data_IF_148759418396
#
_entry.id   IF_148759418396
#
_cell.length_a   1.000
_cell.length_b   1.000
_cell.length_c   1.000
_cell.angle_alpha   90.00
_cell.angle_beta   90.00
_cell.angle_gamma   90.00
#
_symmetry.space_group_name_H-M   'P 1'
#
loop_
_entity.id
_entity.type
_entity.pdbx_description
1 polymer ?
#
# COMPACT_ATOMS: atom_id res chain seq x y z
N UNK A 1 -39.62 -10.87 10.55
CA UNK A 1 -38.73 -10.05 10.19
C UNK A 1 -37.41 -10.91 9.75
N UNK A 2 -37.71 -11.30 8.86
CA UNK A 2 -36.50 -12.53 8.00
C UNK A 2 -35.31 -11.64 7.24
N UNK A 3 -34.18 -11.15 8.30
CA UNK A 3 -33.29 -10.37 7.74
C UNK A 3 -32.58 -11.41 6.79
N UNK A 4 -33.19 -11.37 5.30
CA UNK A 4 -31.86 -12.01 3.82
C UNK A 4 -30.81 -11.30 3.88
N UNK A 5 -29.57 -12.37 4.65
CA UNK A 5 -28.38 -12.13 4.34
C UNK A 5 -28.37 -12.91 3.55
N UNK A 6 -27.48 -12.05 2.10
CA UNK A 6 -27.34 -12.27 0.97
C UNK A 6 -26.87 -13.95 1.04
N UNK A 7 -27.14 -14.89 0.15
CA UNK A 7 -26.91 -16.49 0.32
C UNK A 7 -25.57 -16.21 -0.75
N UNK A 8 -25.42 -15.50 -1.58
CA UNK A 8 -24.56 -14.87 -2.16
C UNK A 8 -22.79 -14.77 -1.95
N UNK A 9 -23.35 -14.25 -0.57
CA UNK A 9 -22.30 -13.98 0.33
C UNK A 9 -21.68 -15.02 1.40
N UNK A 10 -22.25 -16.58 1.23
CA UNK A 10 -21.95 -17.36 2.05
C UNK A 10 -22.78 -18.07 3.00
N UNK A 11 -22.86 -18.63 3.74
CA UNK A 11 -23.76 -19.04 5.00
C UNK A 11 -23.39 -18.00 5.90
N UNK A 12 -25.14 -18.12 6.81
CA UNK A 12 -24.71 -17.33 8.43
C UNK A 12 -23.74 -17.62 9.11
N UNK A 13 -23.51 -18.68 9.56
CA UNK A 13 -22.32 -19.71 10.39
C UNK A 13 -20.78 -18.87 9.69
N UNK A 14 -20.57 -18.61 8.35
CA UNK A 14 -19.49 -18.14 7.73
C UNK A 14 -19.10 -16.70 7.64
N UNK A 15 -20.53 -16.21 7.70
CA UNK A 15 -20.61 -14.55 8.13
C UNK A 15 -19.90 -14.72 9.86
N UNK A 16 -20.89 -15.27 10.74
CA UNK A 16 -20.57 -15.29 11.96
C UNK A 16 -18.79 -15.74 12.72
N UNK A 17 -18.69 -16.07 11.92
CA UNK A 17 -16.90 -16.76 12.22
C UNK A 17 -16.13 -15.75 11.56
N UNK A 18 -16.59 -14.86 10.74
CA UNK A 18 -15.39 -14.15 9.91
C UNK A 18 -15.60 -12.86 11.06
N UNK A 19 -16.52 -12.62 11.01
CA UNK A 19 -17.11 -11.32 12.50
C UNK A 19 -16.23 -11.39 13.44
N UNK A 20 -16.33 -12.88 14.29
CA UNK A 20 -15.63 -13.20 15.28
C UNK A 20 -14.37 -12.73 14.83
N UNK A 21 -13.97 -13.60 13.83
CA UNK A 21 -12.23 -13.54 13.64
C UNK A 21 -12.03 -11.81 13.38
N UNK A 22 -12.69 -11.01 12.81
CA UNK A 22 -12.42 -9.44 12.59
C UNK A 22 -12.50 -8.96 13.92
N UNK A 23 -13.32 -9.13 14.75
CA UNK A 23 -13.17 -8.56 16.27
C UNK A 23 -12.36 -9.20 17.01
N UNK A 24 -11.79 -10.37 17.06
CA UNK A 24 -10.78 -10.50 18.04
C UNK A 24 -9.74 -10.00 16.94
N UNK A 25 -9.15 -10.02 15.73
CA UNK A 25 -7.63 -8.66 15.52
C UNK A 25 -8.13 -8.11 15.74
N UNK A 26 -9.52 -6.82 15.93
CA UNK A 26 -9.33 -5.75 15.87
C UNK A 26 -8.69 -5.47 17.35
N UNK A 27 -8.96 -5.83 18.29
CA UNK A 27 -8.09 -6.44 20.10
C UNK A 27 -6.70 -5.82 20.08
N UNK A 28 -5.98 -6.32 19.30
CA UNK A 28 -4.93 -6.80 18.71
C UNK A 28 -4.09 -4.84 18.88
N UNK A 29 -3.11 -4.68 18.95
CA UNK A 29 -1.94 -3.50 18.60
C UNK A 29 -0.44 -3.84 18.94
N UNK A 30 -0.26 -3.09 17.65
CA UNK A 30 1.59 -2.37 17.80
C UNK A 30 2.03 -4.02 17.29
N UNK A 31 3.25 -4.57 18.59
CA UNK A 31 3.65 -5.15 18.49
C UNK A 31 3.30 -6.95 18.56
N UNK A 32 1.95 -6.71 18.51
CA UNK A 32 0.79 -8.74 19.09
C UNK A 32 0.40 -8.29 17.79
N UNK A 33 0.89 -8.16 16.30
CA UNK A 33 0.93 -8.64 14.85
C UNK A 33 1.83 -8.96 14.92
N UNK A 34 3.15 -9.07 15.36
CA UNK A 34 3.91 -9.56 14.62
C UNK A 34 4.44 -10.63 15.81
N UNK A 35 4.05 -10.73 16.71
CA UNK A 35 4.16 -12.15 17.53
C UNK A 35 3.04 -13.20 17.44
N UNK A 36 2.35 -13.02 16.37
CA UNK A 36 1.39 -14.17 15.60
C UNK A 36 2.64 -15.29 14.81
N UNK A 37 1.66 -16.32 14.66
CA UNK A 37 2.71 -17.39 14.03
C UNK A 37 1.95 -16.73 12.56
N UNK A 38 3.03 -16.69 11.33
CA UNK A 38 2.82 -16.29 10.22
C UNK A 38 2.30 -17.40 9.07
N UNK A 39 1.33 -17.25 8.28
CA UNK A 39 1.21 -18.10 7.78
C UNK A 39 -0.40 -17.51 6.33
N UNK A 40 -0.33 -18.39 5.16
CA UNK A 40 -0.56 -17.91 4.33
C UNK A 40 -2.60 -17.20 4.63
N UNK A 41 -2.81 -15.96 4.44
CA UNK A 41 -3.80 -15.47 4.48
C UNK A 41 -4.73 -16.34 4.52
N UNK A 42 -5.00 -17.22 3.47
CA UNK A 42 -6.08 -18.23 2.96
C UNK A 42 -6.36 -18.95 4.08
N UNK A 43 -4.88 -19.73 4.58
CA UNK A 43 -4.91 -20.42 5.15
C UNK A 43 -5.53 -20.31 7.17
N UNK A 44 -5.03 -19.05 7.04
CA UNK A 44 -5.89 -18.49 8.81
C UNK A 44 -7.15 -18.26 8.66
N UNK A 45 -7.66 -17.78 7.83
CA UNK A 45 -9.46 -17.48 7.32
C UNK A 45 -10.17 -18.84 7.50
N UNK A 46 -9.41 -19.86 6.39
CA UNK A 46 -10.08 -21.55 6.38
C UNK A 46 -9.95 -21.89 7.70
N UNK A 47 -8.92 -22.14 8.93
CA UNK A 47 -8.90 -22.48 10.07
C UNK A 47 -9.69 -21.86 10.92
N UNK A 48 -9.86 -20.33 10.87
CA UNK A 48 -10.94 -19.94 11.23
C UNK A 48 -12.52 -20.09 11.60
N UNK A 49 -12.83 -21.03 10.12
CA UNK A 49 -13.87 -21.66 10.17
C UNK A 49 -14.60 -20.69 9.36
N UNK A 50 -14.11 -19.69 8.28
CA UNK A 50 -14.63 -19.08 7.19
C UNK A 50 -15.23 -19.88 6.45
N UNK A 51 -16.16 -19.64 5.87
CA UNK A 51 -17.15 -20.57 4.93
C UNK A 51 -16.29 -20.20 3.48
N UNK A 52 -16.14 -21.34 2.51
CA UNK A 52 -15.53 -21.48 1.28
C UNK A 52 -16.35 -20.47 0.27
N UNK A 53 -17.87 -20.88 0.20
CA UNK A 53 -17.72 -19.82 -0.22
C UNK A 53 -17.88 -17.88 -0.08
N UNK A 54 -18.05 -17.48 1.26
CA UNK A 54 -17.39 -16.63 1.71
C UNK A 54 -16.21 -15.87 1.52
N UNK A 55 -15.58 -16.88 1.15
CA UNK A 55 -13.60 -16.95 1.17
C UNK A 55 -13.85 -16.40 0.00
N UNK A 56 -14.52 -17.36 -1.33
CA UNK A 56 -14.41 -17.06 -2.70
C UNK A 56 -14.78 -15.94 -3.17
N UNK A 57 -15.94 -16.02 -2.69
CA UNK A 57 -16.93 -14.72 -3.68
C UNK A 57 -17.08 -12.88 -3.19
N UNK A 58 -16.01 -13.13 -1.39
CA UNK A 58 -16.27 -11.82 -0.73
C UNK A 58 -15.16 -11.78 -0.73
N UNK A 59 -14.64 -12.60 -0.20
CA UNK A 59 -13.23 -12.22 1.31
C UNK A 59 -11.75 -11.98 0.09
N UNK A 60 -11.34 -12.90 -0.69
CA UNK A 60 -10.79 -13.07 -1.89
C UNK A 60 -10.70 -12.21 -2.68
N UNK A 61 -11.90 -11.95 -3.53
CA UNK A 61 -12.13 -10.50 -4.57
C UNK A 61 -11.70 -9.33 -3.70
N UNK A 62 -12.37 -9.19 -2.73
CA UNK A 62 -11.87 -7.78 -1.90
C UNK A 62 -10.57 -7.57 -1.13
N UNK A 63 -9.86 -8.30 -0.52
CA UNK A 63 -8.12 -8.58 -0.29
C UNK A 63 -7.39 -8.71 -1.62
N UNK A 64 -7.98 -8.97 -3.02
CA UNK A 64 -7.21 -9.03 -3.98
C UNK A 64 -6.80 -7.34 -4.42
N UNK A 65 -7.43 -7.18 -4.32
CA UNK A 65 -8.04 -5.66 -4.47
C UNK A 65 -7.26 -4.68 -3.47
N UNK A 66 -6.79 -4.87 -2.58
CA UNK A 66 -6.58 -4.24 -1.09
C UNK A 66 -5.11 -4.67 -0.89
N UNK A 67 -4.72 -5.92 -1.45
CA UNK A 67 -3.12 -6.46 -1.12
C UNK A 67 -2.52 -6.46 -2.87
N UNK A 68 -3.63 -6.47 -3.90
CA UNK A 68 -2.64 -6.33 -4.96
C UNK A 68 -1.99 -7.63 -5.08
N UNK A 69 -3.04 -8.56 -4.82
CA UNK A 69 -2.25 -9.91 -4.81
C UNK A 69 -3.43 -11.49 -5.21
N UNK A 70 -3.71 -12.00 -5.91
CA UNK A 70 -4.95 -13.13 -6.72
C UNK A 70 -4.76 -14.00 -5.59
N UNK A 71 -4.52 -14.67 -4.47
CA UNK A 71 -4.17 -16.22 -4.14
C UNK A 71 -4.58 -16.03 -2.63
N UNK A 72 -4.30 -14.68 -1.89
CA UNK A 72 -4.22 -14.64 -0.80
C UNK A 72 -3.16 -15.00 -0.29
N UNK A 73 -2.05 -15.19 -0.76
CA UNK A 73 -0.65 -16.01 0.28
C UNK A 73 0.10 -14.68 0.63
N UNK A 74 -0.26 -13.72 0.98
CA UNK A 74 0.00 -12.65 1.79
C UNK A 74 0.28 -13.45 3.17
N UNK A 75 0.76 -12.36 3.73
CA UNK A 75 1.38 -13.01 5.48
C UNK A 75 -0.13 -12.60 6.11
N UNK A 76 -0.08 -13.68 7.65
CA UNK A 76 -1.24 -13.39 8.13
C UNK A 76 -1.21 -12.34 8.62
N UNK A 77 -0.35 -11.76 9.38
CA UNK A 77 0.35 -10.78 10.43
C UNK A 77 -0.38 -9.69 9.72
N UNK A 78 -0.25 -9.24 8.53
CA UNK A 78 -0.22 -7.94 7.50
C UNK A 78 -1.58 -8.15 6.85
N UNK A 79 -2.23 -9.11 6.55
CA UNK A 79 -4.14 -9.05 7.11
C UNK A 79 -4.72 -8.80 8.27
N UNK A 80 -4.26 -8.95 9.00
CA UNK A 80 -4.71 -9.10 10.59
C UNK A 80 -4.68 -7.74 10.73
N UNK A 81 -3.19 -6.93 10.89
CA UNK A 81 -3.32 -5.39 10.70
C UNK A 81 -4.45 -4.79 9.90
N UNK A 82 -4.47 -5.22 8.33
CA UNK A 82 -5.61 -4.27 7.18
C UNK A 82 -6.71 -4.49 7.83
N UNK A 83 -7.47 -5.66 8.73
CA UNK A 83 -8.93 -6.13 9.13
C UNK A 83 -8.77 -5.22 10.12
N UNK A 84 -8.27 -5.22 11.41
CA UNK A 84 -7.85 -4.49 12.36
C UNK A 84 -8.01 -2.96 11.84
N UNK A 85 -7.69 -2.76 10.61
CA UNK A 85 -7.79 -0.97 10.52
C UNK A 85 -9.09 -0.60 9.52
N UNK A 86 -9.68 -1.59 9.07
CA UNK A 86 -11.33 -1.70 8.53
C UNK A 86 -12.16 -1.57 9.86
N UNK A 87 -12.06 -2.54 10.74
CA UNK A 87 -13.00 -2.80 11.76
C UNK A 87 -13.03 -1.49 12.80
N UNK A 88 -11.75 -1.01 13.15
CA UNK A 88 -11.56 0.17 13.98
C UNK A 88 -11.65 1.63 13.46
N UNK A 89 -11.07 1.82 12.49
CA UNK A 89 -11.28 3.04 11.60
C UNK A 89 -12.31 3.19 10.53
N UNK A 90 -12.32 4.29 9.97
CA UNK A 90 -13.55 4.74 9.08
C UNK A 90 -12.59 4.94 7.73
N UNK A 91 -12.08 4.44 6.66
CA UNK A 91 -11.30 4.68 5.65
C UNK A 91 -11.46 6.17 5.35
N UNK A 92 -10.95 7.15 5.12
CA UNK A 92 -10.36 8.36 4.63
C UNK A 92 -9.27 8.94 4.66
N UNK A 93 -9.61 10.21 3.57
CA UNK A 93 -8.58 10.90 2.65
C UNK A 93 -8.43 12.25 3.83
N UNK A 94 -6.66 12.72 3.64
CA UNK A 94 -6.71 14.11 3.84
C UNK A 94 -7.22 15.23 3.21
N UNK A 95 -7.97 15.52 3.71
CA UNK A 95 -9.10 17.01 3.27
C UNK A 95 -7.74 17.68 1.88
N UNK A 96 -6.54 17.80 1.95
CA UNK A 96 -5.70 18.60 1.56
C UNK A 96 -5.08 17.83 0.49
N UNK A 97 -5.79 16.34 0.19
CA UNK A 97 -5.16 15.23 -0.71
C UNK A 97 -3.99 14.10 -0.20
N UNK A 98 -3.73 13.20 -0.38
CA UNK A 98 -2.68 11.96 0.18
C UNK A 98 -1.14 12.73 0.34
N UNK A 99 -0.67 13.74 -0.47
CA UNK A 99 0.42 15.05 -0.47
C UNK A 99 0.96 15.64 1.25
N UNK A 100 -0.35 15.86 1.86
CA UNK A 100 -0.53 16.43 2.75
C UNK A 100 0.08 15.46 4.28
N UNK A 101 0.03 14.04 4.18
CA UNK A 101 1.09 13.04 4.76
C UNK A 101 2.70 13.40 4.72
N UNK A 102 3.05 13.04 3.32
CA UNK A 102 4.33 13.30 3.46
C UNK A 102 4.80 14.69 3.88
N UNK A 103 4.44 15.97 3.14
CA UNK A 103 4.19 17.63 3.70
C UNK A 103 4.35 17.04 5.25
N UNK A 104 3.38 16.62 6.10
CA UNK A 104 3.40 16.90 7.29
C UNK A 104 4.75 16.48 8.26
N UNK A 105 5.47 15.22 7.17
CA UNK A 105 6.48 14.32 7.46
C UNK A 105 7.55 15.40 7.35
N UNK A 106 7.78 15.72 6.11
CA UNK A 106 8.85 17.18 5.83
C UNK A 106 9.00 17.99 7.12
N UNK A 107 7.72 18.55 7.07
CA UNK A 107 7.81 20.00 8.16
C UNK A 107 8.34 19.85 9.39
N UNK A 108 8.12 18.24 9.77
CA UNK A 108 8.93 18.10 11.19
C UNK A 108 10.56 18.01 11.15
N UNK A 109 10.79 17.62 9.63
CA UNK A 109 12.78 17.59 9.88
C UNK A 109 13.53 19.10 9.97
N UNK A 110 14.38 18.82 10.46
CA UNK A 110 15.38 20.22 9.98
C UNK A 110 15.81 20.68 8.95
N UNK A 111 15.56 21.76 8.71
CA UNK A 111 15.89 22.42 7.57
C UNK A 111 17.08 21.70 6.97
N UNK A 112 17.27 21.66 5.77
CA UNK A 112 18.43 20.75 5.05
C UNK A 112 18.53 19.73 5.30
N UNK A 113 17.73 18.71 5.48
CA UNK A 113 17.35 17.48 5.99
C UNK A 113 16.83 16.16 4.31
N UNK A 114 15.70 17.08 3.81
CA UNK A 114 15.76 16.79 2.38
C UNK A 114 16.26 17.04 0.74
N UNK A 115 17.02 16.40 0.82
CA UNK A 115 17.76 16.58 -0.90
C UNK A 115 17.02 16.13 -1.82
N UNK A 116 16.16 16.89 -3.02
CA UNK A 116 15.51 16.69 -3.73
C UNK A 116 16.34 16.77 -4.68
N UNK A 117 15.91 15.88 -6.49
CA UNK A 117 16.73 15.93 -7.33
C UNK A 117 18.29 15.31 -7.09
N UNK A 118 18.68 14.58 -6.09
CA UNK A 118 19.99 14.12 -5.94
C UNK A 118 20.23 12.69 -5.86
N UNK A 119 20.15 11.91 -7.01
CA UNK A 119 20.33 10.54 -7.18
C UNK A 119 21.70 9.84 -6.48
N UNK A 120 21.28 9.06 -5.98
CA UNK A 120 22.61 8.23 -5.48
C UNK A 120 23.30 7.18 -6.43
N UNK A 121 24.63 7.47 -6.59
CA UNK A 121 25.06 6.40 -7.91
C UNK A 121 25.43 4.96 -6.99
N UNK A 122 26.11 5.34 -6.22
CA UNK A 122 26.61 4.69 -5.28
C UNK A 122 26.53 4.85 -3.80
N UNK A 123 26.63 3.53 -2.99
CA UNK A 123 26.56 3.43 -1.59
C UNK A 123 27.87 2.93 -0.93
N UNK A 124 28.16 2.92 -0.29
CA UNK A 124 28.76 2.05 1.44
C UNK A 124 27.98 2.17 2.01
N UNK A 125 28.46 1.03 3.21
CA UNK A 125 27.71 0.88 4.90
C UNK A 125 28.06 2.09 5.37
N UNK A 126 29.00 3.21 5.02
CA UNK A 126 29.25 4.62 5.97
C UNK A 126 28.75 5.39 5.15
N UNK A 127 28.65 5.43 3.91
CA UNK A 127 28.41 6.85 2.75
C UNK A 127 27.54 6.56 1.57
N UNK A 128 27.36 7.68 0.98
CA UNK A 128 26.69 7.71 -0.40
C UNK A 128 27.35 8.57 -1.04
N UNK A 129 27.26 8.43 -2.22
CA UNK A 129 27.75 9.20 -3.46
C UNK A 129 26.61 9.69 -4.52
N UNK A 130 26.64 11.20 -4.82
CA UNK A 130 25.79 11.50 -5.49
C UNK A 130 26.23 12.66 -6.37
N UNK A 131 25.53 12.64 -7.34
CA UNK A 131 26.18 14.20 -8.26
C UNK A 131 26.68 15.47 -7.62
N UNK A 132 25.85 15.32 -6.23
CA UNK A 132 26.68 16.76 -5.33
C UNK A 132 27.82 16.36 -4.71
N UNK A 133 28.29 15.31 -4.43
CA UNK A 133 29.27 14.86 -3.88
C UNK A 133 29.00 13.79 -3.07
N UNK A 134 29.66 13.16 -2.04
CA UNK A 134 29.51 12.20 -0.80
C UNK A 134 29.14 12.52 0.84
N UNK A 135 28.34 12.35 0.91
CA UNK A 135 27.77 12.28 2.20
C UNK A 135 28.00 10.85 3.23
N UNK A 136 28.62 11.43 4.08
CA UNK A 136 28.69 10.46 5.52
C UNK A 136 27.46 9.66 6.22
N UNK A 137 28.12 9.06 6.50
CA UNK A 137 26.39 8.17 7.45
C UNK A 137 26.52 7.33 8.54
N UNK A 138 26.32 7.45 9.74
CA UNK A 138 26.97 5.91 10.31
C UNK A 138 25.80 4.93 9.91
N UNK A 139 24.22 4.51 9.46
CA UNK A 139 23.40 4.29 8.86
C UNK A 139 22.94 4.47 7.43
N UNK A 140 22.99 3.67 6.34
CA UNK A 140 22.32 3.85 5.12
C UNK A 140 20.96 3.08 5.27
N UNK A 141 19.78 3.51 5.09
CA UNK A 141 19.01 2.83 4.87
C UNK A 141 18.18 3.16 3.59
N UNK A 142 17.97 2.07 2.34
CA UNK A 142 17.55 2.00 0.93
C UNK A 142 16.32 1.90 1.39
N UNK A 143 15.65 2.82 0.74
CA UNK A 143 14.07 2.94 0.55
C UNK A 143 13.30 3.22 -0.51
N UNK A 144 13.83 2.71 -1.65
CA UNK A 144 13.68 2.52 -3.14
C UNK A 144 12.68 0.94 -3.47
N UNK A 145 12.29 0.84 -4.99
CA UNK A 145 11.89 -0.21 -5.04
C UNK A 145 12.87 -1.11 -5.68
N UNK A 146 12.22 -2.74 -5.46
CA UNK A 146 13.04 -3.45 -5.70
C UNK A 146 14.22 -3.77 -6.74
N UNK A 147 13.79 -3.08 -7.34
CA UNK A 147 15.09 -3.55 -8.32
C UNK A 147 16.18 -2.34 -8.53
N UNK A 148 16.17 -0.96 -7.88
CA UNK A 148 16.69 -0.24 -7.81
C UNK A 148 17.83 -0.41 -6.49
N UNK A 149 16.89 -1.25 -5.54
CA UNK A 149 17.66 -1.17 -4.41
C UNK A 149 18.37 -2.47 -4.33
N UNK A 150 18.24 -3.50 -5.44
CA UNK A 150 19.00 -4.69 -5.67
C UNK A 150 20.46 -4.04 -6.67
N UNK A 151 20.15 -3.20 -7.50
CA UNK A 151 21.40 -2.45 -8.35
C UNK A 151 22.33 -1.82 -7.36
N UNK A 152 21.77 -0.82 -6.60
CA UNK A 152 22.54 -0.39 -5.42
C UNK A 152 23.59 -0.96 -4.50
N UNK A 153 22.63 -1.83 -4.03
CA UNK A 153 23.14 -2.98 -2.90
C UNK A 153 24.24 -4.15 -3.73
N UNK A 154 23.98 -4.40 -4.97
CA UNK A 154 25.17 -5.28 -6.06
C UNK A 154 26.33 -4.46 -5.95
N UNK A 155 25.90 -3.26 -6.57
CA UNK A 155 27.16 -2.13 -7.16
C UNK A 155 27.99 -1.87 -5.21
N UNK A 156 27.33 -1.92 -4.52
CA UNK A 156 28.14 -2.08 -3.12
C UNK A 156 28.93 -3.22 -2.41
N UNK A 157 28.63 -4.24 -3.23
CA UNK A 157 29.34 -5.71 -3.21
C UNK A 157 28.39 -6.33 -2.10
N UNK A 158 27.02 -6.17 -1.82
CA UNK A 158 25.86 -7.02 -1.17
C UNK A 158 25.33 -7.50 -1.41
N UNK A 159 25.49 -8.86 -1.55
CA UNK A 159 24.43 -9.90 -2.32
C UNK A 159 23.79 -10.49 -1.61
N UNK A 160 22.60 -9.43 -1.72
CA UNK A 160 21.35 -9.78 -1.14
C UNK A 160 20.51 -10.52 -2.57
N UNK A 161 19.59 -11.77 -1.99
CA UNK A 161 18.11 -12.36 -2.83
C UNK A 161 17.24 -11.08 -2.96
N UNK A 162 17.12 -10.17 -2.96
CA UNK A 162 15.89 -9.37 -3.44
C UNK A 162 15.10 -10.00 -4.23
N UNK A 163 13.88 -10.59 -3.71
CA UNK A 163 12.50 -10.99 -4.35
C UNK A 163 12.00 -9.98 -5.65
N UNK A 164 12.62 -9.43 -6.77
CA UNK A 164 12.21 -8.54 -7.55
C UNK A 164 10.65 -8.34 -8.64
N UNK A 165 10.41 -9.91 -8.26
CA UNK A 165 8.81 -10.08 -8.59
C UNK A 165 8.22 -9.17 -8.15
N UNK A 166 7.64 -8.32 -8.62
CA UNK A 166 6.05 -7.57 -8.31
C UNK A 166 4.95 -7.92 -8.94
N UNK A 167 4.04 -8.04 -8.34
CA UNK A 167 2.44 -7.74 -8.79
C UNK A 167 2.02 -6.44 -9.74
N UNK A 168 2.12 -6.88 -10.58
CA UNK A 168 1.51 -5.78 -11.94
C UNK A 168 0.19 -4.77 -11.34
N UNK A 169 0.17 -3.66 -11.78
CA UNK A 169 -1.24 -3.63 -11.52
C UNK A 169 -1.54 -2.12 -12.59
N UNK A 170 -2.94 -2.13 -13.07
CA UNK A 170 -3.32 -1.36 -14.06
C UNK A 170 -3.97 -0.05 -12.72
N UNK A 171 -3.87 0.79 -12.65
CA UNK A 171 -4.00 2.10 -12.28
C UNK A 171 -4.87 3.26 -13.30
N UNK A 172 -6.53 2.91 -13.11
CA UNK A 172 -7.15 3.54 -13.63
C UNK A 172 -7.68 5.10 -13.13
N UNK A 173 -7.48 6.32 -14.09
CA UNK A 173 -7.67 7.56 -13.11
C UNK A 173 -8.56 8.05 -13.82
N UNK A 174 -9.61 8.38 -13.08
CA UNK A 174 -11.31 9.16 -13.13
C UNK A 174 -11.62 10.74 -13.23
N UNK A 175 -11.63 11.69 -13.57
CA UNK A 175 -12.25 12.66 -13.49
C UNK A 175 -13.66 12.51 -13.06
N UNK A 176 -14.26 13.16 -12.56
CA UNK A 176 -15.56 13.55 -12.66
C UNK A 176 -15.97 15.20 -13.21
N UNK A 177 -16.88 15.83 -13.52
CA UNK A 177 -17.13 16.65 -13.91
C UNK A 177 -17.72 17.41 -12.81
N UNK A 178 -17.31 18.42 -12.30
CA UNK A 178 -17.50 19.37 -11.47
C UNK A 178 -19.18 19.77 -11.01
N UNK A 179 -19.61 19.24 -10.58
CA UNK A 179 -20.96 19.28 -10.42
C UNK A 179 -20.64 20.20 -8.87
N UNK A 180 -21.39 21.75 -8.93
CA UNK A 180 -21.25 22.62 -7.99
C UNK A 180 -22.01 21.76 -6.92
N UNK A 181 -22.08 21.26 -6.08
CA UNK A 181 -22.51 21.16 -5.08
C UNK A 181 -22.64 22.71 -4.04
N UNK A 182 -23.61 23.63 -4.15
CA UNK A 182 -23.62 24.07 -3.76
C UNK A 182 -24.54 24.17 -1.87
N UNK A 183 -22.79 23.25 -1.22
CA UNK A 183 -22.61 23.55 0.35
C UNK A 183 -21.63 24.47 0.59
N UNK A 184 -22.58 25.53 1.30
CA UNK A 184 -21.89 27.27 1.47
C UNK A 184 -21.04 26.44 3.08
N UNK A 185 -19.39 26.60 2.66
CA UNK A 185 -18.07 26.27 3.70
C UNK A 185 -18.54 27.71 3.84
N UNK A 186 -18.21 27.63 5.49
CA UNK A 186 -17.78 28.97 6.03
C UNK A 186 -16.29 29.64 5.30
N UNK A 187 -16.39 30.96 5.28
CA UNK A 187 -15.01 31.63 4.51
C UNK A 187 -14.26 31.89 5.73
N UNK A 188 -12.62 32.06 5.34
CA UNK A 188 -11.99 31.92 6.32
C UNK A 188 -11.42 33.10 6.72
N UNK A 189 -11.21 33.87 7.74
CA UNK A 189 -11.43 35.11 8.39
C UNK A 189 -9.90 36.11 7.56
N UNK A 190 -9.10 35.41 6.69
CA UNK A 190 -7.62 35.98 6.24
C UNK A 190 -8.23 36.24 4.86
N UNK A 191 -8.14 36.93 4.10
CA UNK A 191 -8.63 37.29 2.25
C UNK A 191 -7.76 36.87 1.34
N UNK A 192 -6.92 36.01 1.55
CA UNK A 192 -6.34 34.84 0.77
C UNK A 192 -7.38 33.93 -0.10
N UNK A 193 -7.65 34.48 -1.22
CA UNK A 193 -8.82 33.45 -1.90
C UNK A 193 -7.71 32.50 -2.76
N UNK A 194 -7.66 31.49 -2.00
CA UNK A 194 -7.32 29.94 -3.03
C UNK A 194 -8.76 29.81 -3.44
N UNK A 195 -8.77 29.27 -4.91
CA UNK A 195 -9.58 28.62 -5.31
C UNK A 195 -9.70 27.06 -4.38
N UNK A 196 -10.80 26.66 -3.70
CA UNK A 196 -11.12 25.31 -3.66
C UNK A 196 -10.79 24.32 -4.13
N UNK A 197 -9.79 23.68 -4.61
CA UNK A 197 -9.10 23.22 -5.71
C UNK A 197 -9.69 21.55 -5.01
N UNK A 198 -10.61 20.94 -5.03
CA UNK A 198 -10.87 19.32 -5.05
C UNK A 198 -9.92 18.92 -5.79
N UNK A 199 -9.00 17.53 -4.97
CA UNK A 199 -8.03 17.60 -6.07
C UNK A 199 -8.00 16.99 -7.34
N UNK A 200 -7.13 17.60 -8.17
CA UNK A 200 -7.08 17.11 -9.67
C UNK A 200 -5.42 16.83 -9.82
N UNK A 201 -4.73 16.06 -8.91
CA UNK A 201 -3.45 15.42 -9.44
C UNK A 201 -2.93 15.13 -10.77
N UNK A 202 -2.75 16.18 -11.53
CA UNK A 202 -1.87 15.87 -12.56
C UNK A 202 -0.78 15.37 -12.41
N UNK A 203 -0.45 14.38 -12.42
CA UNK A 203 0.50 13.27 -12.27
C UNK A 203 0.78 13.28 -14.15
N UNK A 204 2.50 13.72 -14.62
CA UNK A 204 2.52 13.68 -15.40
C UNK A 204 2.70 11.85 -15.74
N UNK A 205 2.35 11.37 -16.87
CA UNK A 205 2.52 9.54 -17.19
C UNK A 205 4.17 9.58 -17.38
N UNK A 206 4.51 8.72 -16.07
CA UNK A 206 5.54 7.86 -16.58
C UNK A 206 5.27 6.97 -17.69
N UNK A 207 6.22 7.08 -18.85
CA UNK A 207 6.02 6.22 -20.22
C UNK A 207 5.99 4.53 -19.55
N UNK A 208 5.08 3.42 -19.80
CA UNK A 208 5.75 2.11 -19.54
C UNK A 208 6.07 1.63 -21.03
N UNK A 209 7.00 1.23 -20.35
CA UNK A 209 7.89 0.48 -21.15
C UNK A 209 7.51 -0.81 -21.85
N UNK A 210 7.03 -0.94 -23.09
CA UNK A 210 6.39 -2.17 -23.22
C UNK A 210 7.14 -3.37 -23.04
N UNK A 211 7.28 -4.92 -22.20
CA UNK A 211 8.22 -5.70 -22.76
C UNK A 211 8.15 -6.16 -23.60
N UNK A 212 9.19 -6.56 -24.66
CA UNK A 212 9.85 -7.52 -25.95
C UNK A 212 9.56 -9.24 -25.74
N UNK A 213 8.83 -9.37 -27.04
CA UNK A 213 8.70 -10.67 -26.99
C UNK A 213 9.54 -11.65 -27.33
N UNK A 214 9.63 -12.71 -25.74
CA UNK A 214 10.99 -13.11 -26.05
C UNK A 214 10.69 -14.18 -27.10
N UNK A 215 11.74 -14.62 -27.94
CA UNK A 215 12.30 -16.05 -28.94
C UNK A 215 11.97 -17.17 -28.30
N UNK A 216 11.03 -17.88 -29.06
CA UNK A 216 10.97 -19.47 -28.74
C UNK A 216 12.25 -20.35 -28.86
N UNK A 217 12.62 -20.74 -28.13
CA UNK A 217 13.70 -21.79 -28.27
C UNK A 217 13.14 -23.05 -28.84
N UNK A 218 13.44 -23.46 -29.99
CA UNK A 218 13.21 -24.63 -30.92
C UNK A 218 14.42 -25.81 -29.91
N UNK A 219 13.57 -26.66 -29.32
CA UNK A 219 14.13 -28.03 -28.57
C UNK A 219 14.41 -28.47 -29.70
N UNK A 220 16.00 -29.14 -29.81
CA UNK A 220 16.04 -30.49 -30.94
C UNK A 220 16.98 -31.32 -29.50
#
# INVERSE_FOLDING_TARGET
>A
MTHHLSRAAGTITGKARFAAYARTVAKLSGHQFDERVDEPAQVALARAGVDATMIDHVIRPFLTGVFLEPHLMTSRRFMDVVLASFVKGTPSLPRAGMQAIPDQLHDALPEGTVHLATPVRRLTPASIETDSGTITASVVIVATDATQASALLEAAGLTTELNTATNSVTTWYHTVATTSSSSTAPTPPDGNSWPATRSTARCRPCAVRSPSPVPASTAR
#
